data_IF_814954920321
#
_entry.id   IF_814954920321
#
_cell.length_a   1.000
_cell.length_b   1.000
_cell.length_c   1.000
_cell.angle_alpha   90.00
_cell.angle_beta   90.00
_cell.angle_gamma   90.00
#
_symmetry.space_group_name_H-M   'P 1'
#
loop_
_entity.id
_entity.type
_entity.pdbx_description
1 polymer ?
#
# COMPACT_ATOMS: atom_id res chain seq x y z
N UNK A 1 2.95 6.51 13.52
CA UNK A 1 1.85 6.75 12.39
C UNK A 1 1.69 8.20 12.96
N UNK A 2 2.16 9.37 13.97
CA UNK A 2 2.06 10.84 14.13
C UNK A 2 2.74 11.28 12.71
N UNK A 3 3.84 11.08 12.32
CA UNK A 3 4.54 11.76 11.24
C UNK A 3 3.51 11.57 9.85
N UNK A 4 3.33 10.48 9.46
CA UNK A 4 1.80 10.15 7.99
C UNK A 4 1.36 11.23 7.99
N UNK A 5 0.26 11.32 9.50
CA UNK A 5 -0.65 12.03 9.80
C UNK A 5 -0.24 13.40 9.35
N UNK A 6 0.43 13.86 10.48
CA UNK A 6 1.31 15.40 10.25
C UNK A 6 1.81 15.88 8.82
N UNK A 7 2.31 14.76 7.79
CA UNK A 7 2.79 15.12 6.46
C UNK A 7 1.82 15.88 5.58
N UNK A 8 0.40 14.73 6.11
CA UNK A 8 -0.31 14.59 5.06
C UNK A 8 -2.03 15.79 5.79
N UNK A 9 -1.73 16.40 6.83
CA UNK A 9 -2.50 17.55 7.22
C UNK A 9 -1.56 18.97 6.72
N UNK A 10 -0.44 19.17 6.39
CA UNK A 10 0.55 20.04 6.24
C UNK A 10 -0.17 20.29 4.83
N UNK A 11 -0.67 18.83 4.06
CA UNK A 11 -0.91 18.86 2.59
C UNK A 11 -2.39 19.29 2.44
N UNK A 12 -2.98 19.77 3.55
CA UNK A 12 -4.47 20.05 3.27
C UNK A 12 -5.67 19.02 3.76
N UNK A 13 -4.65 17.46 3.83
CA UNK A 13 -5.80 16.41 4.31
C UNK A 13 -6.85 16.19 5.19
N UNK A 14 -7.78 16.09 5.12
CA UNK A 14 -8.58 15.58 6.36
C UNK A 14 -8.16 14.36 6.90
N UNK A 15 -7.56 13.78 8.11
CA UNK A 15 -6.90 12.34 8.38
C UNK A 15 -7.80 11.85 9.76
N UNK A 16 -8.62 11.06 9.93
CA UNK A 16 -9.20 10.06 10.71
C UNK A 16 -8.65 9.47 11.02
N UNK A 17 -7.83 9.20 11.79
CA UNK A 17 -6.83 8.02 12.82
C UNK A 17 -7.73 7.39 13.21
N UNK A 18 -8.47 5.86 13.03
CA UNK A 18 -9.33 4.80 13.56
C UNK A 18 -8.21 3.51 14.21
N UNK A 19 -8.40 2.97 15.62
CA UNK A 19 -7.67 1.99 16.34
C UNK A 19 -8.10 0.75 15.97
N UNK A 20 -9.66 0.47 15.43
CA UNK A 20 -10.54 -0.78 15.75
C UNK A 20 -11.05 -0.77 14.10
N UNK A 21 -10.61 -2.14 13.85
CA UNK A 21 -11.57 -2.72 12.41
C UNK A 21 -13.00 -2.22 12.55
N UNK A 22 -13.70 -2.15 13.90
CA UNK A 22 -15.24 -1.69 13.40
C UNK A 22 -15.51 0.15 13.63
N UNK A 23 -14.50 0.49 14.27
CA UNK A 23 -14.70 1.76 13.81
C UNK A 23 -14.19 2.23 12.08
N UNK A 24 -13.50 1.23 11.55
CA UNK A 24 -13.02 1.66 10.60
C UNK A 24 -14.38 1.35 9.49
N UNK A 25 -14.93 0.24 9.53
CA UNK A 25 -15.97 -0.16 8.74
C UNK A 25 -17.24 0.91 9.14
N UNK A 26 -17.26 1.41 10.02
CA UNK A 26 -18.09 2.66 10.40
C UNK A 26 -17.65 3.80 9.33
N UNK A 27 -16.30 4.33 9.43
CA UNK A 27 -15.90 5.45 8.29
C UNK A 27 -15.70 4.61 6.67
N UNK A 28 -15.97 3.64 6.73
CA UNK A 28 -15.79 3.07 5.35
C UNK A 28 -17.74 3.07 5.09
N UNK A 29 -18.41 2.74 5.78
CA UNK A 29 -19.44 2.91 5.17
C UNK A 29 -20.20 4.06 5.47
N UNK A 30 -19.67 5.31 5.82
CA UNK A 30 -20.18 6.89 6.09
C UNK A 30 -19.71 7.26 4.41
N UNK A 31 -19.40 6.85 3.51
CA UNK A 31 -18.81 7.31 2.74
C UNK A 31 -18.49 8.88 2.43
N UNK A 32 -17.82 9.44 3.49
CA UNK A 32 -17.29 10.06 3.55
C UNK A 32 -15.79 10.36 3.25
N UNK A 33 -15.00 9.57 3.66
CA UNK A 33 -13.97 9.41 3.41
C UNK A 33 -13.91 8.84 1.65
N UNK A 34 -12.55 9.01 1.17
CA UNK A 34 -12.32 9.22 -0.43
C UNK A 34 -10.87 7.97 -0.20
N UNK A 35 -10.17 7.90 0.48
CA UNK A 35 -8.90 6.58 0.59
C UNK A 35 -8.93 6.21 2.12
N UNK A 36 -9.33 4.87 1.93
CA UNK A 36 -8.80 4.05 3.48
C UNK A 36 -7.36 3.60 3.29
N UNK A 37 -6.27 3.75 4.55
CA UNK A 37 -5.49 3.73 4.59
C UNK A 37 -5.61 1.83 6.25
N UNK A 38 -5.03 1.17 5.43
CA UNK A 38 -5.21 -0.20 5.90
C UNK A 38 -3.57 -0.67 5.90
N UNK A 39 -3.31 -0.45 7.99
CA UNK A 39 -2.22 -1.35 7.95
C UNK A 39 -2.60 -3.08 8.49
N UNK A 40 -1.46 -3.89 7.63
CA UNK A 40 -1.77 -4.89 8.23
C UNK A 40 -1.80 -5.56 9.36
N UNK A 41 -2.62 -5.91 9.83
CA UNK A 41 -1.96 -7.24 11.24
C UNK A 41 -2.13 -8.72 10.99
N UNK A 42 -1.87 -9.58 12.46
CA UNK A 42 -1.71 -10.43 12.15
C UNK A 42 -3.09 -11.61 12.33
N UNK A 43 -4.43 -10.90 12.33
CA UNK A 43 -5.23 -11.61 12.44
C UNK A 43 -6.36 -10.28 11.88
N UNK A 44 -7.82 -10.72 11.33
CA UNK A 44 -8.75 -10.06 11.41
C UNK A 44 -9.51 -10.32 12.75
N UNK A 45 -9.79 -9.43 13.09
CA UNK A 45 -10.79 -9.72 14.70
C UNK A 45 -12.46 -9.52 13.90
N UNK A 46 -13.24 -8.84 12.95
CA UNK A 46 -14.32 -8.44 12.73
C UNK A 46 -14.61 -9.40 11.27
N UNK A 47 -15.03 -9.99 11.11
CA UNK A 47 -15.19 -10.89 10.03
C UNK A 47 -16.28 -10.26 8.66
N UNK A 48 -16.72 -9.20 8.95
CA UNK A 48 -16.92 -8.09 8.25
C UNK A 48 -16.12 -6.94 7.68
N UNK A 49 -15.21 -7.45 8.40
CA UNK A 49 -13.90 -5.97 7.61
C UNK A 49 -13.63 -6.01 6.29
N UNK A 50 -13.10 -7.40 5.35
CA UNK A 50 -12.79 -7.24 4.26
C UNK A 50 -13.97 -7.30 3.11
N UNK A 51 -15.15 -7.44 3.89
CA UNK A 51 -16.66 -7.36 2.89
C UNK A 51 -16.88 -5.61 2.56
N UNK A 52 -16.68 -5.15 3.74
CA UNK A 52 -16.87 -3.96 3.68
C UNK A 52 -15.97 -3.36 3.13
N UNK A 53 -14.51 -3.40 3.33
CA UNK A 53 -13.11 -2.82 2.68
C UNK A 53 -13.46 -2.99 0.80
N UNK A 54 -13.78 -3.98 0.44
CA UNK A 54 -14.28 -4.39 -1.25
C UNK A 54 -15.37 -3.52 -1.48
N UNK A 55 -16.46 -3.24 -0.67
CA UNK A 55 -17.72 -2.59 -0.52
C UNK A 55 -17.30 -1.17 -1.09
N UNK A 56 -16.22 -1.10 -0.32
CA UNK A 56 -15.98 0.54 -0.51
C UNK A 56 -14.84 0.66 -1.74
N UNK A 57 -14.16 0.00 -1.90
CA UNK A 57 -13.26 -0.06 -3.11
C UNK A 57 -13.99 -0.62 -4.32
N UNK A 58 -15.17 -1.06 -4.51
CA UNK A 58 -15.84 -1.53 -5.22
C UNK A 58 -17.03 -0.09 -5.97
N UNK A 59 -17.02 1.00 -5.02
CA UNK A 59 -17.56 1.89 -5.31
C UNK A 59 -16.62 3.12 -5.17
N UNK A 60 -15.66 3.40 -6.07
CA UNK A 60 -14.69 4.24 -6.07
C UNK A 60 -13.73 4.98 -4.80
N UNK A 61 -14.01 3.98 -3.88
CA UNK A 61 -12.56 4.29 -2.80
C UNK A 61 -11.85 3.89 -3.04
N UNK A 62 -10.25 4.63 -2.81
CA UNK A 62 -9.20 4.36 -2.88
C UNK A 62 -8.66 3.53 -1.79
N UNK A 63 -7.53 2.67 -2.10
CA UNK A 63 -6.87 1.75 -0.77
C UNK A 63 -5.92 2.15 -0.50
N UNK A 64 -4.99 2.49 0.24
CA UNK A 64 -3.67 2.48 0.19
C UNK A 64 -3.12 1.20 1.49
N UNK A 65 -2.98 -0.10 1.28
CA UNK A 65 -2.62 -1.50 1.98
C UNK A 65 -0.85 -1.54 2.19
N UNK A 66 -0.99 -1.52 3.52
CA UNK A 66 0.06 -1.33 3.95
C UNK A 66 0.33 -2.70 4.50
N UNK A 67 1.38 -3.97 4.39
CA UNK A 67 1.75 -4.91 4.61
C UNK A 67 3.21 -5.12 5.03
N UNK A 68 3.81 -6.04 6.21
CA UNK A 68 4.85 -5.95 6.66
C UNK A 68 5.09 -7.79 6.59
N UNK A 69 6.27 -8.22 7.48
CA UNK A 69 6.12 -9.84 7.32
C UNK A 69 5.26 -10.56 7.81
N UNK A 70 5.03 -11.77 7.27
CA UNK A 70 4.43 -12.88 7.79
C UNK A 70 4.82 -13.18 8.84
N UNK A 71 3.29 -12.97 10.22
CA UNK A 71 2.34 -13.40 9.90
C UNK A 71 1.27 -11.87 9.81
N UNK A 72 2.21 -11.04 9.85
CA UNK A 72 1.41 -9.30 9.49
C UNK A 72 0.83 -8.86 8.56
N UNK A 73 0.34 -9.41 7.59
CA UNK A 73 0.23 -9.67 6.16
C UNK A 73 -1.83 -9.70 6.20
N UNK A 74 -2.64 -10.48 6.57
CA UNK A 74 -3.33 -10.63 7.04
C UNK A 74 -4.61 -9.65 6.36
N UNK A 75 -4.50 -8.79 6.59
CA UNK A 75 -5.60 -7.94 5.87
C UNK A 75 -5.42 -7.60 4.52
N UNK A 76 -4.50 -7.27 4.31
CA UNK A 76 -3.34 -7.37 2.86
C UNK A 76 -4.25 -8.69 1.81
N UNK A 77 -3.31 -10.02 2.35
CA UNK A 77 -3.78 -10.92 1.95
C UNK A 77 -4.78 -11.39 1.50
N UNK A 78 -5.88 -11.31 2.48
CA UNK A 78 -7.16 -11.74 2.31
C UNK A 78 -7.64 -10.48 1.64
N UNK A 79 -8.03 -9.29 1.77
CA UNK A 79 -8.51 -8.45 1.02
C UNK A 79 -8.24 -9.03 -0.92
N UNK A 80 -7.10 -8.49 -0.74
CA UNK A 80 -5.94 -8.91 -2.42
C UNK A 80 -6.76 -10.56 -2.76
N UNK A 81 -6.94 -11.44 -1.73
CA UNK A 81 -7.34 -12.81 -2.35
C UNK A 81 -8.62 -12.88 -2.89
N UNK A 82 -9.58 -12.49 -1.97
CA UNK A 82 -10.88 -12.13 -1.94
C UNK A 82 -11.55 -11.43 -3.50
N UNK A 83 -10.79 -10.28 -3.84
CA UNK A 83 -11.07 -9.71 -5.13
C UNK A 83 -9.99 -9.90 -6.47
N UNK A 84 -8.91 -10.19 -5.91
CA UNK A 84 -7.88 -9.82 -7.27
C UNK A 84 -6.85 -11.60 -7.70
N UNK A 85 -7.51 -12.55 -6.49
CA UNK A 85 -6.66 -13.74 -6.44
C UNK A 85 -5.32 -13.80 -6.10
N UNK A 86 -5.00 -12.64 -5.45
CA UNK A 86 -3.58 -12.31 -4.78
C UNK A 86 -3.27 -12.84 -3.59
N UNK A 87 -2.49 -13.37 -3.16
CA UNK A 87 -1.93 -13.37 -1.64
C UNK A 87 -0.49 -12.63 -1.20
N UNK A 88 -0.06 -12.03 -0.14
CA UNK A 88 0.94 -11.41 0.24
C UNK A 88 1.86 -12.54 1.70
N UNK A 89 2.88 -12.17 0.98
CA UNK A 89 3.68 -13.24 2.17
C UNK A 89 5.18 -13.05 1.83
N UNK A 90 6.15 -13.45 2.43
CA UNK A 90 7.29 -13.21 2.96
C UNK A 90 7.96 -12.55 4.42
N UNK A 91 9.09 -12.59 4.48
CA UNK A 91 9.75 -11.91 5.75
C UNK A 91 11.31 -11.87 5.64
N UNK A 92 11.60 -10.92 4.36
CA UNK A 92 12.90 -10.37 4.16
C UNK A 92 13.38 -9.21 4.47
N UNK A 93 14.61 -9.52 5.32
CA UNK A 93 15.70 -8.76 5.95
C UNK A 93 15.61 -7.40 5.24
N UNK A 94 15.08 -6.83 5.06
CA UNK A 94 15.64 -5.29 4.24
C UNK A 94 16.43 -3.97 4.77
N UNK A 95 15.88 -3.40 5.10
CA UNK A 95 16.31 -1.79 5.76
C UNK A 95 17.68 -1.45 4.72
N UNK A 96 17.35 -1.41 3.39
CA UNK A 96 18.12 -0.59 2.66
C UNK A 96 17.01 0.75 2.17
N UNK A 97 17.74 0.90 1.33
CA UNK A 97 17.19 2.50 0.18
C UNK A 97 17.04 1.69 -1.27
N UNK A 98 15.74 1.99 -1.70
CA UNK A 98 15.66 1.86 -3.15
C UNK A 98 16.40 3.31 -3.55
N UNK A 99 16.42 2.97 -4.75
CA UNK A 99 17.12 4.60 -5.76
C UNK A 99 15.92 4.54 -7.18
N UNK A 100 15.93 5.78 -7.35
CA UNK A 100 14.95 6.06 -8.65
C UNK A 100 16.29 5.61 -9.79
N UNK A 101 15.59 4.96 -11.26
CA UNK A 101 16.10 4.71 -12.12
C UNK A 101 14.82 4.46 -13.15
N UNK A 102 15.19 5.00 -14.52
CA UNK A 102 14.17 4.72 -15.73
C UNK A 102 14.07 3.37 -16.02
N UNK A 103 12.69 2.63 -16.03
CA UNK A 103 12.55 1.21 -15.54
C UNK A 103 12.94 0.56 -14.61
N UNK A 104 13.15 1.59 -13.05
CA UNK A 104 13.70 0.68 -11.96
C UNK A 104 13.37 -0.56 -11.59
N UNK A 105 12.11 -0.71 -11.54
CA UNK A 105 10.74 -1.22 -11.15
C UNK A 105 11.24 -2.90 -12.00
N UNK A 106 11.81 -2.95 -12.44
CA UNK A 106 12.35 -4.25 -13.29
C UNK A 106 13.65 -4.66 -12.54
N UNK A 107 14.61 -3.82 -11.94
CA UNK A 107 15.71 -4.24 -11.17
C UNK A 107 15.50 -3.69 -9.60
N UNK A 108 16.26 -4.66 -8.75
CA UNK A 108 16.69 -5.00 -7.33
C UNK A 108 17.12 -4.01 -6.79
N UNK A 109 16.38 -3.34 -5.93
CA UNK A 109 16.89 -2.36 -5.24
C UNK A 109 16.49 -0.67 -5.56
N UNK A 110 15.49 -0.82 -6.91
CA UNK A 110 15.29 0.15 -7.14
C UNK A 110 13.42 0.53 -7.54
N UNK A 111 12.97 1.51 -7.61
CA UNK A 111 11.81 2.22 -7.81
C UNK A 111 11.71 2.71 -9.78
N UNK A 112 10.63 2.95 -10.72
CA UNK A 112 10.76 3.21 -11.29
C UNK A 112 9.88 4.67 -11.53
N UNK A 113 9.24 5.13 -12.63
CA UNK A 113 8.68 6.10 -13.36
C UNK A 113 7.07 5.91 -12.92
N UNK A 114 6.66 6.46 -11.65
CA UNK A 114 5.09 6.35 -11.07
C UNK A 114 5.02 8.08 -10.79
N UNK A 115 3.42 8.37 -10.38
CA UNK A 115 3.34 9.59 -9.93
C UNK A 115 3.64 9.80 -8.76
N UNK A 116 3.59 8.50 -7.68
CA UNK A 116 3.70 8.63 -6.59
C UNK A 116 5.14 8.80 -6.02
N UNK A 117 6.29 8.83 -7.06
CA UNK A 117 7.83 8.46 -7.10
C UNK A 117 8.12 9.96 -7.60
N UNK A 118 6.89 11.02 -7.51
CA UNK A 118 7.45 12.60 -8.39
C UNK A 118 8.24 13.07 -6.96
N UNK A 119 9.61 13.36 -7.37
CA UNK A 119 10.87 14.17 -7.24
C UNK A 119 10.94 13.56 -5.69
N UNK A 120 11.55 12.08 -5.36
CA UNK A 120 11.60 11.42 -5.07
C UNK A 120 13.12 10.38 -5.95
N UNK A 121 14.20 10.39 -5.61
CA UNK A 121 15.16 9.90 -6.15
C UNK A 121 15.63 8.33 -4.83
N UNK A 122 15.10 8.71 -3.72
CA UNK A 122 15.62 7.45 -2.44
C UNK A 122 14.36 7.43 -1.82
N UNK A 123 14.22 6.21 -1.96
CA UNK A 123 13.31 5.69 -0.95
C UNK A 123 13.34 4.25 0.36
N UNK A 124 13.18 4.40 1.74
CA UNK A 124 13.73 3.99 2.33
C UNK A 124 12.68 2.39 2.14
N UNK A 125 13.27 1.54 2.06
CA UNK A 125 11.89 0.09 1.62
C UNK A 125 11.37 -0.06 2.87
N UNK A 126 11.91 0.05 3.91
CA UNK A 126 11.45 -0.81 5.20
C UNK A 126 12.45 -2.44 6.04
N UNK A 127 12.16 -2.12 7.29
CA UNK A 127 12.76 -3.39 8.00
C UNK A 127 12.75 -4.76 7.25
N UNK A 128 11.16 -4.88 7.27
CA UNK A 128 11.07 -6.03 7.24
C UNK A 128 10.09 -6.02 6.03
N UNK A 129 10.26 -7.09 4.44
CA UNK A 129 9.36 -6.81 3.34
C UNK A 129 8.89 -8.01 3.54
N UNK A 130 7.87 -8.36 2.60
CA UNK A 130 6.69 -8.71 1.95
C UNK A 130 6.79 -8.75 0.78
N UNK A 131 5.70 -9.69 -0.08
CA UNK A 131 5.49 -9.45 -1.64
C UNK A 131 4.21 -10.52 -1.79
N UNK A 132 3.74 -9.23 -3.16
CA UNK A 132 2.41 -10.36 -3.52
C UNK A 132 2.66 -11.72 -4.23
N UNK A 133 2.13 -12.69 -3.96
CA UNK A 133 1.79 -13.97 -5.07
C UNK A 133 0.85 -13.97 -5.76
N UNK A 134 1.29 -14.15 -6.80
CA UNK A 134 0.32 -13.98 -8.04
C UNK A 134 -0.34 -15.63 -8.02
N UNK A 135 -1.50 -16.05 -7.98
CA UNK A 135 -1.99 -17.51 -8.54
C UNK A 135 -2.41 -17.77 -9.79
N UNK A 136 -2.81 -16.92 -10.46
CA UNK A 136 -2.68 -17.23 -11.91
C UNK A 136 -2.25 -16.15 -12.96
N UNK A 137 -1.93 -15.95 -13.91
CA UNK A 137 -1.35 -15.01 -15.23
C UNK A 137 -2.65 -13.92 -14.96
N UNK A 138 -3.87 -13.95 -15.48
CA UNK A 138 -4.84 -12.94 -14.96
C UNK A 138 -4.48 -11.59 -13.93
N UNK A 139 -4.32 -12.20 -12.40
CA UNK A 139 -4.04 -11.88 -11.27
C UNK A 139 -2.54 -11.22 -11.64
N UNK A 140 -1.80 -11.48 -12.33
CA UNK A 140 -0.67 -10.69 -12.37
C UNK A 140 -0.88 -10.19 -13.64
N UNK A 141 -1.61 -9.43 -14.02
CA UNK A 141 -2.20 -8.71 -15.29
C UNK A 141 -2.59 -7.28 -14.36
N UNK A 142 -3.50 -7.59 -13.50
CA UNK A 142 -4.12 -6.88 -12.71
C UNK A 142 -3.41 -5.71 -12.04
N UNK A 143 -2.07 -5.83 -11.36
CA UNK A 143 -1.07 -5.03 -10.47
C UNK A 143 0.19 -4.96 -11.81
N UNK A 144 0.37 -3.54 -11.71
CA UNK A 144 1.57 -3.35 -12.20
C UNK A 144 2.20 -3.03 -10.70
N UNK A 145 4.09 -3.86 -10.79
CA UNK A 145 5.08 -3.51 -10.37
C UNK A 145 5.66 -2.44 -10.37
N UNK A 146 5.89 -1.09 -9.42
CA UNK A 146 6.62 0.12 -9.29
C UNK A 146 7.59 -0.08 -8.70
N UNK A 147 7.67 -0.87 -7.25
CA UNK A 147 9.02 -0.51 -7.16
C UNK A 147 9.64 -2.04 -6.79
N UNK A 148 10.99 -2.37 -6.81
CA UNK A 148 11.37 -4.13 -6.58
C UNK A 148 12.08 -3.62 -5.39
N UNK A 149 11.96 -4.64 -4.10
CA UNK A 149 12.94 -4.42 -2.81
C UNK A 149 14.69 -5.03 -3.59
N UNK A 150 14.99 -5.10 -2.65
CA UNK A 150 16.46 -5.50 -2.59
C UNK A 150 16.92 -6.97 -2.36
N UNK A 151 15.53 -7.78 -2.37
CA UNK A 151 15.52 -9.68 -2.55
C UNK A 151 14.92 -9.37 -4.07
N UNK A 152 14.61 -8.68 -4.76
CA UNK A 152 14.61 -8.76 -6.27
C UNK A 152 12.92 -9.06 -6.27
N UNK A 153 12.32 -8.87 -5.36
CA UNK A 153 10.38 -9.14 -5.49
C UNK A 153 9.91 -7.99 -5.62
N UNK A 154 8.85 -8.12 -5.67
CA UNK A 154 7.87 -6.30 -6.20
C UNK A 154 7.58 -5.68 -4.43
N UNK A 155 8.00 -4.53 -3.78
CA UNK A 155 7.71 -3.97 -2.30
C UNK A 155 6.89 -3.18 -2.64
N UNK A 156 6.39 -2.72 -3.70
CA UNK A 156 5.26 -1.40 -4.14
C UNK A 156 4.60 -1.96 -5.75
N UNK A 157 3.14 -2.01 -5.27
CA UNK A 157 2.39 -2.70 -6.80
C UNK A 157 1.47 -2.03 -6.84
N UNK A 158 0.68 -1.18 -7.98
CA UNK A 158 -0.33 -0.51 -7.59
C UNK A 158 -1.38 -1.55 -8.80
N UNK A 159 -2.91 -0.96 -8.45
CA UNK A 159 -3.75 -1.10 -9.54
C UNK A 159 -4.37 0.04 -9.88
N UNK A 160 -4.55 0.19 -11.26
CA UNK A 160 -4.91 2.02 -11.53
C UNK A 160 -5.72 1.29 -12.56
N UNK A 161 -7.09 1.61 -12.34
CA UNK A 161 -8.80 0.93 -13.12
C UNK A 161 -8.92 1.71 -14.44
N UNK A 162 -9.42 1.17 -15.06
CA UNK A 162 -9.71 1.72 -16.47
C UNK A 162 -10.41 2.97 -16.36
N UNK A 163 -10.80 4.03 -17.23
CA UNK A 163 -11.68 4.91 -16.70
C UNK A 163 -13.29 4.41 -17.04
N UNK A 164 -13.60 3.46 -17.33
CA UNK A 164 -14.51 2.96 -17.65
C UNK A 164 -14.69 1.98 -16.23
N UNK A 165 -14.13 1.67 -15.29
CA UNK A 165 -14.82 0.69 -14.05
C UNK A 165 -14.87 1.81 -12.85
N UNK A 166 -15.78 1.45 -11.98
CA UNK A 166 -16.03 2.20 -11.28
C UNK A 166 -15.29 1.97 -9.66
N UNK A 167 -13.88 1.35 -9.88
CA UNK A 167 -13.13 0.91 -8.91
C UNK A 167 -12.06 1.66 -8.54
N UNK A 168 -11.90 2.11 -7.45
CA UNK A 168 -10.72 2.57 -6.83
C UNK A 168 -9.43 2.46 -6.99
N UNK A 169 -8.59 3.69 -6.93
CA UNK A 169 -7.14 3.12 -7.25
C UNK A 169 -7.20 2.21 -5.79
N UNK A 170 -5.99 1.78 -6.23
CA UNK A 170 -5.29 0.75 -5.12
C UNK A 170 -3.44 0.92 -4.84
N UNK A 171 -2.96 1.03 -3.97
CA UNK A 171 -1.33 0.78 -3.79
C UNK A 171 -1.61 0.14 -2.75
N UNK A 172 -0.34 -1.24 -2.88
CA UNK A 172 -0.07 -2.27 -1.96
C UNK A 172 1.47 -1.28 -1.63
N UNK A 173 1.95 -1.24 -0.24
CA UNK A 173 3.26 -0.91 -0.05
C UNK A 173 3.94 -2.48 0.80
N UNK A 174 4.59 -3.15 0.69
CA UNK A 174 4.57 -4.80 1.44
C UNK A 174 6.29 -4.57 2.28
N UNK A 175 6.58 -2.71 2.57
CA UNK A 175 7.43 -2.71 3.69
C UNK A 175 6.98 -1.66 4.93
N UNK A 176 5.84 -1.62 5.89
CA UNK A 176 5.03 -0.80 6.52
C UNK A 176 5.81 -0.25 7.21
N UNK A 177 7.08 -0.68 7.87
CA UNK A 177 8.29 0.15 9.24
C UNK A 177 8.75 1.11 8.10
N UNK A 178 8.57 1.62 7.05
CA UNK A 178 9.38 2.92 6.88
C UNK A 178 8.27 4.01 7.26
N UNK A 179 6.82 3.74 8.39
CA UNK A 179 5.97 4.63 8.36
C UNK A 179 6.13 5.16 9.65
N UNK A 180 7.36 4.42 10.42
CA UNK A 180 7.84 5.08 11.53
C UNK A 180 9.46 4.66 11.99
N UNK A 181 10.25 4.08 10.87
CA UNK A 181 11.75 3.85 11.15
C UNK A 181 11.90 4.65 9.89
N UNK A 182 13.20 5.51 10.06
CA UNK A 182 14.18 6.35 9.23
C UNK A 182 13.24 7.33 8.34
N UNK A 183 12.05 7.70 8.79
CA UNK A 183 10.96 8.68 8.24
C UNK A 183 11.63 9.50 7.62
N UNK A 184 12.48 10.47 8.16
CA UNK A 184 13.51 11.38 7.22
C UNK A 184 14.85 11.37 6.47
N UNK A 185 14.78 10.16 6.72
CA UNK A 185 16.33 9.41 5.60
C UNK A 185 16.04 9.43 4.03
N UNK A 186 14.89 9.22 3.84
CA UNK A 186 14.70 8.82 1.78
C UNK A 186 13.59 8.89 1.71
N UNK A 187 12.77 10.34 1.52
CA UNK A 187 11.75 10.26 0.65
C UNK A 187 10.35 9.93 0.76
N UNK A 188 10.24 9.38 2.52
CA UNK A 188 9.00 8.56 3.34
C UNK A 188 7.76 9.89 3.18
N UNK A 189 8.30 10.74 3.87
CA UNK A 189 7.69 12.01 3.65
C UNK A 189 6.87 12.19 2.37
N UNK A 190 7.49 12.66 1.39
CA UNK A 190 7.02 13.07 -0.18
C UNK A 190 5.97 11.75 -0.82
N UNK A 191 6.70 10.49 -0.02
CA UNK A 191 5.89 9.19 -0.58
C UNK A 191 4.35 9.17 -0.67
N UNK A 192 4.63 9.38 0.72
CA UNK A 192 3.37 8.98 1.41
C UNK A 192 2.02 10.25 0.98
N UNK A 193 2.62 11.57 0.51
CA UNK A 193 1.92 12.66 0.53
C UNK A 193 1.64 12.17 -1.31
N UNK A 194 2.37 11.65 -1.99
CA UNK A 194 2.18 11.85 -3.70
C UNK A 194 1.62 10.51 -3.56
N UNK A 195 1.63 9.75 -3.01
CA UNK A 195 0.99 8.11 -2.67
C UNK A 195 -0.75 8.49 -2.34
N UNK A 196 -0.73 9.56 -1.56
CA UNK A 196 -2.50 9.63 -0.99
C UNK A 196 -2.93 10.92 -1.93
N UNK A 197 -2.30 11.70 -2.98
CA UNK A 197 -2.62 12.33 -3.92
C UNK A 197 -3.00 11.75 -4.98
N UNK A 198 -2.22 10.74 -5.71
CA UNK A 198 -2.55 9.69 -6.51
C UNK A 198 -3.76 8.35 -6.59
N UNK A 199 -3.92 8.25 -5.37
CA UNK A 199 -5.20 7.57 -4.73
C UNK A 199 -6.14 8.59 -4.52
#
# INVERSE_FOLDING_TARGET
>A
MQHPIDALKIKGFQVKHVKTENECITELASNFDQIAWIISANEIQNPKFISSLIKFHSSAGAIFLFADNTPWVCHASEFLKAKFGITVEGDYYGDKTLRYKENGHQQTGHFGEHDIFTGITNLYEGITICHPVYSTTASHEVFTTIATASDGNSSIAVYDPRSTSTEGRLCLDCGFTKLWYKWDSAGTARYIVNASCWL
#
